data_IF_026622485992
#
_entry.id   IF_026622485992
#
_cell.length_a   1.000
_cell.length_b   1.000
_cell.length_c   1.000
_cell.angle_alpha   90.00
_cell.angle_beta   90.00
_cell.angle_gamma   90.00
#
_symmetry.space_group_name_H-M   'P 1'
#
loop_
_entity.id
_entity.type
_entity.pdbx_description
1 polymer ?
#
# COMPACT_ATOMS: atom_id res chain seq x y z
N UNK A 1 28.76 10.01 33.50
CA UNK A 1 27.20 8.83 33.09
C UNK A 1 25.78 9.14 33.37
N UNK A 2 25.32 9.77 32.08
CA UNK A 2 23.37 9.87 32.12
C UNK A 2 23.14 9.16 30.85
N UNK A 3 23.66 8.10 30.50
CA UNK A 3 22.93 7.75 28.96
C UNK A 3 21.71 6.41 29.37
N UNK A 4 22.35 5.71 30.24
CA UNK A 4 21.07 4.74 31.25
C UNK A 4 19.45 5.34 31.32
N UNK A 5 19.89 6.80 32.11
CA UNK A 5 18.53 7.23 32.85
C UNK A 5 17.59 7.59 31.56
N UNK A 6 18.16 8.82 30.32
CA UNK A 6 17.32 9.39 29.64
C UNK A 6 16.35 7.77 28.79
N UNK A 7 16.65 6.50 28.43
CA UNK A 7 16.64 5.79 28.14
C UNK A 7 15.21 5.12 28.86
N UNK A 8 15.36 5.06 30.10
CA UNK A 8 14.61 4.42 31.63
C UNK A 8 13.61 5.69 31.34
N UNK A 9 13.70 6.81 31.37
CA UNK A 9 12.69 8.25 31.59
C UNK A 9 11.02 7.80 30.07
N UNK A 10 12.42 7.57 29.03
CA UNK A 10 11.43 7.75 27.79
C UNK A 10 10.62 6.18 27.38
N UNK A 11 11.18 5.38 28.50
CA UNK A 11 10.17 3.74 28.13
C UNK A 11 9.30 4.22 29.18
N UNK A 12 9.16 4.95 30.53
CA UNK A 12 8.05 4.85 31.03
C UNK A 12 7.40 5.68 30.56
N UNK A 13 7.22 6.47 29.46
CA UNK A 13 6.62 7.31 28.85
C UNK A 13 5.06 6.38 28.67
N UNK A 14 4.06 6.91 29.11
CA UNK A 14 2.73 6.30 28.29
C UNK A 14 2.14 6.85 27.09
N UNK A 15 1.25 5.91 26.02
CA UNK A 15 1.17 6.87 24.94
C UNK A 15 0.28 7.46 25.50
N UNK A 16 -0.04 8.72 24.92
CA UNK A 16 -0.89 9.73 25.14
C UNK A 16 -2.19 9.86 24.33
N UNK A 17 -1.66 9.40 23.21
CA UNK A 17 -2.93 9.83 22.01
C UNK A 17 -3.54 8.38 21.82
N UNK A 18 -5.04 8.61 21.40
CA UNK A 18 -5.95 7.70 20.84
C UNK A 18 -4.77 6.58 19.74
N UNK A 19 -4.32 7.13 19.41
CA UNK A 19 -3.45 6.15 17.80
C UNK A 19 -2.94 5.45 18.57
N UNK A 20 -1.61 5.66 19.57
CA UNK A 20 -0.46 4.97 20.09
C UNK A 20 -1.19 4.14 21.19
N UNK A 21 -2.18 4.26 21.65
CA UNK A 21 -3.00 3.14 22.73
C UNK A 21 -3.48 1.98 21.79
N UNK A 22 -4.18 2.82 20.50
CA UNK A 22 -4.54 1.60 20.11
C UNK A 22 -2.72 0.59 19.23
N UNK A 23 -1.84 1.12 18.51
CA UNK A 23 -0.99 0.59 17.85
C UNK A 23 -0.22 -0.83 19.15
N UNK A 24 -0.24 -0.40 20.35
CA UNK A 24 -0.10 -0.75 21.49
C UNK A 24 -0.84 -2.49 21.58
N UNK A 25 -2.29 -2.25 21.34
CA UNK A 25 -3.13 -3.51 21.43
C UNK A 25 -3.29 -3.97 19.67
N UNK A 26 -2.84 -3.67 18.73
CA UNK A 26 -3.35 -3.79 17.53
C UNK A 26 -3.01 -5.45 17.22
N UNK A 27 -2.02 -5.99 17.64
CA UNK A 27 -1.63 -6.95 17.41
C UNK A 27 -2.42 -8.48 18.35
N UNK A 28 -3.15 -7.96 19.49
CA UNK A 28 -4.21 -8.89 19.99
C UNK A 28 -5.38 -8.48 19.70
N UNK A 29 -5.89 -7.42 18.63
CA UNK A 29 -7.21 -7.10 18.19
C UNK A 29 -6.83 -7.97 16.99
N UNK A 30 -5.87 -8.32 15.91
CA UNK A 30 -6.02 -8.76 14.91
C UNK A 30 -6.24 -10.67 15.61
N UNK A 31 -5.50 -10.86 16.17
CA UNK A 31 -5.41 -12.11 16.62
C UNK A 31 -7.30 -12.58 16.99
N UNK A 32 -7.91 -11.21 17.85
CA UNK A 32 -9.29 -11.93 18.39
C UNK A 32 -10.04 -11.78 16.58
N UNK A 33 -9.50 -11.01 16.04
CA UNK A 33 -10.59 -10.78 14.76
C UNK A 33 -10.36 -11.95 13.88
N UNK A 34 -8.96 -12.47 14.02
CA UNK A 34 -8.54 -13.85 13.36
C UNK A 34 -9.59 -15.44 14.21
N UNK A 35 -9.92 -15.24 15.94
CA UNK A 35 -10.79 -15.82 15.87
C UNK A 35 -12.10 -15.52 16.21
N UNK A 36 -12.31 -15.16 15.20
CA UNK A 36 -13.98 -14.66 14.97
C UNK A 36 -14.45 -13.68 15.87
N UNK A 37 -13.69 -13.17 16.55
CA UNK A 37 -14.46 -11.97 17.34
C UNK A 37 -15.26 -10.68 16.32
N UNK A 38 -16.26 -10.25 16.62
CA UNK A 38 -17.23 -9.29 15.67
C UNK A 38 -15.97 -7.96 15.88
N UNK A 39 -15.94 -7.41 14.70
CA UNK A 39 -15.36 -5.61 15.26
C UNK A 39 -16.36 -4.87 15.93
N UNK A 40 -17.46 -5.15 16.06
CA UNK A 40 -18.31 -4.14 16.84
C UNK A 40 -18.39 -4.69 18.32
N UNK A 41 -17.81 -5.77 18.89
CA UNK A 41 -17.56 -6.25 19.90
C UNK A 41 -16.11 -5.83 20.56
N UNK A 42 -15.02 -5.82 19.39
CA UNK A 42 -14.05 -5.19 19.66
C UNK A 42 -13.82 -3.56 20.12
N UNK A 43 -14.68 -2.79 19.34
CA UNK A 43 -15.35 -1.44 19.53
C UNK A 43 -15.78 -1.15 20.75
N UNK A 44 -16.68 -2.19 21.21
CA UNK A 44 -17.11 -1.89 22.53
C UNK A 44 -16.22 -2.31 23.84
N UNK A 45 -15.29 -2.90 23.17
CA UNK A 45 -14.23 -3.44 24.52
C UNK A 45 -13.34 -2.33 24.28
N UNK A 46 -12.51 -1.61 23.42
CA UNK A 46 -11.73 -0.49 23.15
C UNK A 46 -12.44 0.73 23.96
N UNK A 47 -13.91 1.10 23.83
CA UNK A 47 -14.62 2.14 24.21
C UNK A 47 -14.73 1.80 25.99
N UNK A 48 -14.97 0.72 26.30
CA UNK A 48 -14.77 0.58 27.58
C UNK A 48 -13.43 1.02 28.31
N UNK A 49 -12.13 0.33 27.70
CA UNK A 49 -11.28 1.08 28.37
C UNK A 49 -10.62 2.48 27.78
N UNK A 50 -11.96 3.32 27.27
CA UNK A 50 -11.50 4.80 27.30
C UNK A 50 -10.55 5.14 25.92
N UNK A 51 -10.95 4.03 24.92
CA UNK A 51 -10.31 4.46 23.49
C UNK A 51 -11.58 4.31 22.49
N UNK A 52 -12.12 5.39 21.93
CA UNK A 52 -13.30 5.78 21.64
C UNK A 52 -13.27 5.86 19.95
N UNK A 53 -13.29 5.10 19.37
CA UNK A 53 -13.04 4.83 17.50
C UNK A 53 -13.95 4.69 16.88
N UNK A 54 -14.54 5.13 15.68
CA UNK A 54 -15.58 4.65 14.77
C UNK A 54 -14.75 3.40 14.02
N UNK A 55 -15.86 2.67 13.71
CA UNK A 55 -15.56 1.34 12.84
C UNK A 55 -14.79 2.05 11.47
N UNK A 56 -15.06 2.97 11.09
CA UNK A 56 -14.19 2.93 9.54
C UNK A 56 -12.70 3.34 9.90
N UNK A 57 -12.60 3.87 11.55
CA UNK A 57 -10.68 4.15 11.79
C UNK A 57 -10.19 3.19 12.35
N UNK A 58 -10.97 1.87 12.86
CA UNK A 58 -10.65 0.86 12.94
C UNK A 58 -10.02 0.11 11.85
N UNK A 59 -11.37 -0.01 10.92
CA UNK A 59 -10.60 -0.79 9.93
C UNK A 59 -9.52 -0.30 9.28
N UNK A 60 -9.16 1.20 9.17
CA UNK A 60 -8.18 2.38 8.62
C UNK A 60 -7.08 1.77 8.81
N UNK A 61 -7.16 1.33 10.52
CA UNK A 61 -5.76 1.06 11.20
C UNK A 61 -5.05 -0.45 11.08
N UNK A 62 -6.71 -1.41 11.21
CA UNK A 62 -6.02 -2.67 11.14
C UNK A 62 -5.83 -2.78 9.35
N UNK A 63 -6.44 -1.90 8.57
CA UNK A 63 -5.31 -2.02 7.38
C UNK A 63 -4.15 -1.85 7.59
N UNK A 64 -3.43 -0.22 7.53
CA UNK A 64 -2.45 -0.11 7.75
C UNK A 64 -0.87 -0.90 8.70
N UNK A 65 -1.86 -1.36 9.25
CA UNK A 65 -1.30 -2.60 10.52
C UNK A 65 -0.41 -3.45 9.29
N UNK A 66 -1.60 -4.22 8.67
CA UNK A 66 -1.76 -5.15 7.63
C UNK A 66 0.07 -4.83 6.15
N UNK A 67 -0.44 -3.76 6.24
CA UNK A 67 0.07 -3.61 5.08
C UNK A 67 1.81 -3.58 5.49
N UNK A 68 1.62 -2.77 7.26
CA UNK A 68 2.89 -2.62 8.05
C UNK A 68 3.69 -4.27 7.59
N UNK A 69 3.20 -5.22 8.62
CA UNK A 69 3.44 -6.79 8.84
C UNK A 69 4.19 -6.98 7.18
N UNK A 70 3.62 -6.75 6.17
CA UNK A 70 3.71 -7.33 4.80
C UNK A 70 5.28 -6.75 4.44
N UNK A 71 5.39 -5.58 4.45
CA UNK A 71 6.82 -4.93 4.24
C UNK A 71 7.85 -5.49 5.13
N UNK A 72 7.56 -5.44 7.28
CA UNK A 72 8.61 -6.24 7.38
C UNK A 72 8.91 -7.39 7.25
N UNK A 73 8.03 -8.32 6.93
CA UNK A 73 8.12 -9.41 6.50
C UNK A 73 8.69 -9.46 5.27
N UNK A 74 8.68 -9.14 3.91
CA UNK A 74 9.81 -8.53 2.72
C UNK A 74 11.25 -8.52 3.28
N UNK A 75 11.50 -7.70 4.10
CA UNK A 75 12.13 -6.75 4.47
C UNK A 75 13.43 -8.14 5.53
N UNK A 76 12.58 -8.68 6.16
CA UNK A 76 13.47 -9.51 6.81
C UNK A 76 13.29 -11.19 6.50
N UNK A 77 12.46 -11.49 5.20
CA UNK A 77 13.05 -12.38 4.04
C UNK A 77 14.26 -11.99 2.86
N UNK A 78 14.28 -10.63 2.64
CA UNK A 78 15.57 -10.26 1.69
C UNK A 78 16.53 -10.48 2.39
N UNK A 79 16.65 -10.46 3.65
CA UNK A 79 17.90 -10.32 4.40
C UNK A 79 18.72 -12.16 4.65
N UNK A 80 17.85 -12.94 4.40
CA UNK A 80 18.09 -13.95 4.99
C UNK A 80 18.40 -14.82 3.09
N UNK A 81 17.93 -14.05 2.34
CA UNK A 81 18.40 -14.38 0.87
C UNK A 81 19.62 -13.72 0.36
N UNK A 82 19.59 -12.56 1.07
CA UNK A 82 20.97 -11.94 0.39
C UNK A 82 22.16 -12.37 0.69
N UNK A 83 22.28 -13.29 1.85
CA UNK A 83 23.69 -14.60 2.03
C UNK A 83 24.14 -15.18 1.18
N UNK A 84 23.07 -15.88 0.22
CA UNK A 84 23.29 -17.67 -0.18
C UNK A 84 23.91 -17.14 -1.45
N UNK A 85 23.93 -16.33 -2.35
CA UNK A 85 24.66 -15.87 -3.63
C UNK A 85 25.60 -15.46 -4.58
N UNK A 86 26.72 -15.78 -3.40
CA UNK A 86 28.17 -15.46 -4.19
C UNK A 86 28.76 -16.85 -4.81
N UNK A 87 27.76 -17.62 -5.74
CA UNK A 87 28.45 -18.80 -6.41
C UNK A 87 27.74 -18.89 -7.60
N UNK A 88 29.34 -18.38 -8.36
CA UNK A 88 29.23 -18.91 -9.71
C UNK A 88 28.26 -19.62 -10.64
N UNK A 89 27.42 -19.04 -11.96
CA UNK A 89 27.28 -19.93 -13.17
C UNK A 89 26.30 -20.89 -12.96
N UNK A 90 24.99 -20.75 -13.89
CA UNK A 90 24.92 -21.37 -15.45
C UNK A 90 23.34 -21.21 -15.17
N UNK A 91 22.97 -20.69 -16.63
CA UNK A 91 21.48 -20.34 -16.56
C UNK A 91 21.19 -21.54 -17.30
N UNK A 92 19.78 -22.37 -17.20
CA UNK A 92 19.08 -23.01 -18.11
C UNK A 92 17.38 -22.33 -18.48
N UNK A 93 17.60 -22.24 -19.35
CA UNK A 93 16.21 -21.65 -20.00
C UNK A 93 15.44 -22.42 -20.11
N UNK A 94 13.96 -22.74 -19.12
CA UNK A 94 13.16 -23.71 -19.32
C UNK A 94 11.83 -22.83 -19.98
N UNK A 95 11.96 -23.23 -21.35
CA UNK A 95 11.23 -22.85 -22.41
C UNK A 95 9.75 -23.82 -22.23
N UNK A 96 9.01 -22.86 -21.62
CA UNK A 96 7.39 -24.00 -21.23
C UNK A 96 6.12 -23.39 -22.14
N UNK A 97 6.46 -24.49 -23.66
CA UNK A 97 5.18 -24.18 -24.75
C UNK A 97 4.58 -24.66 -23.76
N UNK A 98 3.23 -23.91 -23.82
CA UNK A 98 1.95 -23.87 -23.86
C UNK A 98 1.20 -23.33 -24.98
N UNK A 99 0.85 -24.99 -26.14
CA UNK A 99 0.09 -24.83 -26.88
C UNK A 99 -0.94 -25.63 -26.24
N UNK A 100 -2.05 -25.18 -25.93
CA UNK A 100 -3.73 -25.54 -26.52
C UNK A 100 -4.88 -24.57 -26.49
N UNK A 101 -5.70 -24.19 -27.75
CA UNK A 101 -6.60 -23.54 -27.66
C UNK A 101 -7.82 -24.56 -27.37
N UNK A 102 -8.73 -23.73 -26.53
CA UNK A 102 -10.04 -23.95 -26.36
C UNK A 102 -10.52 -22.67 -25.44
N UNK A 103 -11.14 -21.57 -26.51
CA UNK A 103 -12.74 -21.70 -27.15
C UNK A 103 -13.93 -22.36 -26.38
N UNK A 104 -14.30 -21.43 -25.83
CA UNK A 104 -16.01 -21.37 -25.60
C UNK A 104 -16.49 -20.37 -25.29
N UNK A 105 -17.61 -19.78 -25.90
CA UNK A 105 -18.39 -18.72 -26.16
C UNK A 105 -19.54 -18.80 -25.26
N UNK A 106 -20.19 -17.20 -25.10
CA UNK A 106 -21.53 -17.24 -24.41
C UNK A 106 -21.83 -17.01 -23.11
N UNK A 107 -21.84 -15.47 -23.06
CA UNK A 107 -22.87 -14.62 -23.06
C UNK A 107 -23.69 -14.62 -21.59
N UNK A 108 -23.43 -13.63 -20.81
CA UNK A 108 -24.73 -13.06 -20.60
C UNK A 108 -24.36 -11.66 -19.39
N UNK A 109 -24.45 -10.81 -20.19
CA UNK A 109 -24.47 -9.55 -19.60
C UNK A 109 -25.71 -8.31 -19.26
N UNK A 110 -25.95 -8.84 -18.21
CA UNK A 110 -27.21 -7.34 -17.67
C UNK A 110 -27.09 -7.05 -15.95
N UNK A 111 -27.11 -5.94 -15.46
CA UNK A 111 -26.50 -4.82 -16.05
C UNK A 111 -26.42 -3.79 -14.64
N UNK A 112 -25.60 -3.14 -14.92
CA UNK A 112 -25.81 -1.59 -14.63
C UNK A 112 -26.54 -0.68 -13.58
N UNK A 113 -25.58 0.26 -12.52
CA UNK A 113 -25.91 1.36 -12.66
C UNK A 113 -24.42 2.05 -12.33
N UNK A 114 -23.73 2.55 -13.06
CA UNK A 114 -23.76 4.21 -14.06
C UNK A 114 -23.72 5.36 -12.79
N UNK A 115 -23.01 6.37 -13.05
CA UNK A 115 -22.61 7.33 -13.11
C UNK A 115 -21.78 7.53 -13.81
N UNK A 116 -22.04 7.94 -15.24
CA UNK A 116 -21.74 9.71 -16.07
C UNK A 116 -20.61 8.85 -16.88
N UNK A 117 -21.02 8.56 -18.32
CA UNK A 117 -20.31 9.55 -19.10
C UNK A 117 -19.51 8.99 -20.66
N UNK A 118 -19.91 8.25 -21.22
CA UNK A 118 -19.38 7.67 -22.44
C UNK A 118 -19.61 5.69 -22.97
N UNK A 119 -19.85 5.42 -23.53
CA UNK A 119 -19.55 4.28 -23.92
C UNK A 119 -18.15 3.87 -23.68
N UNK A 120 -17.27 3.39 -22.76
CA UNK A 120 -15.96 2.90 -23.45
C UNK A 120 -15.43 1.76 -24.65
N UNK A 121 -16.03 3.22 -26.02
CA UNK A 121 -14.98 2.34 -26.68
C UNK A 121 -13.35 1.92 -26.19
N UNK A 122 -12.99 0.24 -26.67
CA UNK A 122 -11.92 0.13 -26.50
C UNK A 122 -10.70 1.17 -27.07
N UNK A 123 -10.39 1.53 -26.10
CA UNK A 123 -9.01 2.54 -27.11
C UNK A 123 -8.52 1.61 -28.19
N UNK A 124 -8.16 2.68 -29.07
CA UNK A 124 -7.82 2.21 -30.34
C UNK A 124 -6.30 1.67 -30.38
N UNK A 125 -5.64 1.27 -31.04
CA UNK A 125 -4.12 0.64 -31.13
C UNK A 125 -3.67 1.82 -30.94
N UNK A 126 -3.60 2.65 -32.01
CA UNK A 126 -3.23 3.36 -32.10
C UNK A 126 -2.91 4.93 -31.18
N UNK A 127 -4.18 4.94 -30.48
CA UNK A 127 -4.51 5.93 -28.85
C UNK A 127 -3.34 5.19 -27.84
N UNK A 128 -3.42 3.94 -27.66
CA UNK A 128 -2.84 3.16 -27.12
C UNK A 128 -1.25 3.32 -27.26
N UNK A 129 -0.19 3.51 -28.20
CA UNK A 129 0.00 3.60 -28.75
C UNK A 129 0.96 4.89 -28.03
N UNK A 130 -0.25 5.70 -29.11
CA UNK A 130 -0.18 7.28 -28.65
C UNK A 130 0.31 7.86 -27.51
N UNK A 131 -0.47 6.78 -26.32
CA UNK A 131 -0.19 6.83 -25.30
C UNK A 131 1.10 6.59 -24.30
N UNK A 132 1.59 5.20 -24.83
CA UNK A 132 2.53 4.39 -24.36
C UNK A 132 3.98 5.26 -24.68
N UNK A 133 3.76 5.81 -25.87
CA UNK A 133 4.76 6.68 -26.45
C UNK A 133 4.41 8.22 -26.34
N UNK A 134 4.17 8.70 -25.35
CA UNK A 134 4.11 10.71 -25.69
C UNK A 134 4.95 11.24 -26.61
N UNK A 135 4.77 12.51 -26.94
CA UNK A 135 5.54 13.15 -27.93
C UNK A 135 6.31 13.74 -27.15
N UNK A 136 7.77 13.87 -27.70
CA UNK A 136 9.08 14.11 -26.96
C UNK A 136 9.03 15.90 -26.35
N UNK A 137 8.19 16.59 -27.53
CA UNK A 137 8.59 17.85 -27.36
C UNK A 137 7.44 18.24 -26.23
N UNK A 138 6.43 17.15 -26.15
CA UNK A 138 5.32 17.84 -25.14
C UNK A 138 6.38 17.95 -23.73
N UNK A 139 6.76 16.45 -23.56
CA UNK A 139 7.34 16.24 -22.55
C UNK A 139 8.58 17.04 -22.19
N UNK A 140 9.21 17.66 -22.92
CA UNK A 140 10.21 18.91 -22.73
C UNK A 140 9.49 19.88 -22.35
N UNK A 141 8.68 20.37 -22.73
CA UNK A 141 7.59 21.72 -22.90
C UNK A 141 7.24 21.44 -20.92
N UNK A 142 6.62 20.56 -20.46
CA UNK A 142 5.87 20.05 -19.46
C UNK A 142 7.09 20.14 -18.05
N UNK A 143 8.23 19.47 -18.59
CA UNK A 143 9.37 20.01 -17.55
C UNK A 143 9.51 21.03 -17.47
N UNK A 144 10.02 21.83 -18.63
CA UNK A 144 10.76 23.21 -18.64
C UNK A 144 9.31 23.73 -17.57
N UNK A 145 8.30 24.39 -17.65
CA UNK A 145 7.02 24.33 -16.98
C UNK A 145 7.13 23.93 -15.34
N UNK A 146 7.37 23.06 -15.05
CA UNK A 146 7.43 22.90 -13.71
C UNK A 146 9.08 23.58 -13.40
N UNK A 147 10.29 23.22 -14.15
CA UNK A 147 11.19 23.72 -13.25
C UNK A 147 11.14 25.39 -13.16
N UNK A 148 10.27 26.15 -14.20
CA UNK A 148 10.06 27.03 -13.33
C UNK A 148 9.25 27.91 -12.32
N UNK A 149 8.39 26.89 -12.29
CA UNK A 149 7.19 27.13 -11.10
C UNK A 149 8.10 26.49 -9.56
N UNK A 150 9.38 25.65 -9.79
CA UNK A 150 10.05 25.41 -8.80
C UNK A 150 11.16 26.97 -8.57
N UNK A 151 11.69 27.24 -9.87
CA UNK A 151 12.62 28.24 -9.47
C UNK A 151 11.46 29.75 -8.70
N UNK A 152 10.04 29.56 -9.21
CA UNK A 152 9.45 30.61 -8.51
C UNK A 152 9.09 30.63 -7.26
N UNK A 153 9.26 29.56 -6.48
CA UNK A 153 8.67 29.17 -5.31
C UNK A 153 9.87 29.76 -3.87
N UNK A 154 10.68 28.98 -4.82
CA UNK A 154 12.42 29.07 -4.26
C UNK A 154 12.61 31.04 -3.83
N UNK A 155 12.23 31.51 -4.94
CA UNK A 155 12.22 33.40 -4.80
C UNK A 155 11.67 33.33 -4.11
N UNK A 156 10.43 33.27 -3.75
CA UNK A 156 9.22 33.92 -2.94
C UNK A 156 9.06 33.50 -1.27
N UNK A 157 10.41 32.73 -1.29
CA UNK A 157 10.61 31.82 -0.04
C UNK A 157 11.78 32.50 0.83
N UNK A 158 12.71 33.33 0.29
CA UNK A 158 13.75 33.69 0.93
C UNK A 158 12.99 35.44 1.55
#
# INVERSE_FOLDING_TARGET
>A
MPKRDVVQALTALEPKTKAAKVREVMPLIEQRLSAGVRIVDVLKALRANGIDLTEATLKSYLYRYRQKQQVEQETVGQKLSANVQHSSATRPVSQRHYSDSSSIRDSDLSTHATSNGSPHEPMSMQELDRLMKPDPAEQAEKLARYERLAKQQRRSRK
#
